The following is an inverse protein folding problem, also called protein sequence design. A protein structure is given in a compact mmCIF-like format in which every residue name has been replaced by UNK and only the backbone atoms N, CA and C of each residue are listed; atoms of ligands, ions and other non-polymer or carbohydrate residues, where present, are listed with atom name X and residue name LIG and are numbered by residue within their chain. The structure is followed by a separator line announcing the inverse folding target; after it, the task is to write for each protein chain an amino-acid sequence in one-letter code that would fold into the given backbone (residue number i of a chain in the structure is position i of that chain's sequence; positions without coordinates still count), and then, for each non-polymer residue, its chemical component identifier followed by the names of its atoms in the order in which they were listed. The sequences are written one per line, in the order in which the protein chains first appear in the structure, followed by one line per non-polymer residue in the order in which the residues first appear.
data_IF_883363700440
#
_entry.id   IF_883363700440
#
_cell.length_a   1.000
_cell.length_b   1.000
_cell.length_c   1.000
_cell.angle_alpha   90.00
_cell.angle_beta   90.00
_cell.angle_gamma   90.00
#
_symmetry.space_group_name_H-M   'P 1'
#
loop_
_entity.id
_entity.type
_entity.pdbx_description
1 polymer ?
#
# COMPACT_ATOMS: atom_id res chain seq x y z
N UNK A 1 -11.40 24.63 8.95
CA UNK A 1 -11.10 23.29 10.43
C UNK A 1 -11.58 22.84 11.82
N UNK A 2 -12.10 22.32 12.05
CA UNK A 2 -12.71 22.47 13.26
C UNK A 2 -11.15 21.84 15.10
N UNK A 3 -10.68 20.91 14.14
CA UNK A 3 -9.45 20.64 15.09
C UNK A 3 -7.79 21.37 14.51
N UNK A 4 -7.27 21.67 15.40
CA UNK A 4 -6.18 22.37 15.73
C UNK A 4 -4.74 21.90 15.98
N UNK A 5 -3.70 22.16 15.45
CA UNK A 5 -2.54 21.62 16.41
C UNK A 5 -1.68 22.59 16.62
N UNK A 6 -1.25 22.88 18.06
CA UNK A 6 -0.06 23.73 18.02
C UNK A 6 0.70 24.10 19.03
N UNK A 7 1.51 24.78 19.61
CA UNK A 7 2.02 24.79 20.70
C UNK A 7 1.35 25.62 21.71
N UNK A 8 1.34 25.35 23.25
CA UNK A 8 1.12 25.68 23.88
C UNK A 8 1.79 27.04 24.40
N UNK A 9 1.47 28.21 24.91
CA UNK A 9 2.18 29.64 24.67
C UNK A 9 1.07 30.76 25.66
N UNK A 10 2.12 31.32 27.03
CA UNK A 10 1.52 32.33 27.82
C UNK A 10 1.91 33.39 27.36
N UNK A 11 1.06 34.00 26.84
CA UNK A 11 1.11 35.80 26.50
C UNK A 11 0.45 36.57 27.40
N UNK A 12 0.83 37.25 28.43
CA UNK A 12 0.43 38.32 29.51
C UNK A 12 -0.43 37.72 30.38
N UNK A 13 -0.03 36.15 30.73
CA UNK A 13 -0.87 35.81 31.55
C UNK A 13 -2.15 34.76 31.49
N UNK A 14 -1.83 35.24 29.68
CA UNK A 14 -3.14 34.15 29.42
C UNK A 14 -2.71 32.11 28.43
N UNK A 15 -3.61 32.22 28.00
CA UNK A 15 -3.08 30.79 27.51
C UNK A 15 -3.64 31.15 25.76
N UNK A 16 -2.49 31.01 25.17
CA UNK A 16 -2.67 31.09 23.22
C UNK A 16 -2.15 29.82 23.23
N UNK A 17 -2.82 29.18 21.77
CA UNK A 17 -2.40 28.01 21.28
C UNK A 17 -1.57 28.81 20.05
N UNK A 18 -0.53 28.38 19.37
CA UNK A 18 0.30 28.87 18.61
C UNK A 18 0.29 27.86 17.27
N UNK A 19 -0.84 27.86 16.29
CA UNK A 19 -1.03 26.73 15.67
C UNK A 19 0.22 26.59 14.16
N UNK A 20 0.27 25.61 14.62
CA UNK A 20 1.20 24.92 13.34
C UNK A 20 1.21 25.46 11.47
N UNK A 21 0.33 25.70 11.41
CA UNK A 21 -0.22 25.97 10.20
C UNK A 21 -0.30 27.76 10.78
N UNK A 22 0.98 27.95 10.20
CA UNK A 22 1.28 29.38 9.88
C UNK A 22 0.48 30.68 9.37
N UNK A 23 -0.76 30.17 8.27
CA UNK A 23 -1.99 31.07 7.66
C UNK A 23 -2.69 31.44 9.16
N UNK A 24 -2.88 30.83 10.03
CA UNK A 24 -3.84 30.57 11.13
C UNK A 24 -3.29 31.48 12.33
N UNK A 25 -3.23 32.32 12.83
CA UNK A 25 -2.78 33.37 13.83
C UNK A 25 -3.30 32.98 15.65
N UNK A 26 -2.03 33.21 15.59
CA UNK A 26 -2.20 32.57 17.60
C UNK A 26 -3.74 33.08 17.83
N UNK A 27 -4.02 32.16 18.89
CA UNK A 27 -5.84 32.66 19.10
C UNK A 27 -5.78 32.09 20.86
N UNK A 28 -6.87 32.44 21.85
CA UNK A 28 -6.77 32.27 22.67
C UNK A 28 -7.26 30.80 23.27
N UNK A 29 -6.44 30.18 24.15
CA UNK A 29 -6.91 28.87 24.34
C UNK A 29 -7.43 28.17 25.60
N UNK A 30 -8.65 27.88 25.45
CA UNK A 30 -9.24 27.03 26.89
C UNK A 30 -8.81 25.80 27.37
N UNK A 31 -8.35 26.19 28.56
CA UNK A 31 -7.41 24.82 29.03
C UNK A 31 -8.65 24.57 30.45
N UNK A 32 -8.93 23.53 30.35
CA UNK A 32 -9.76 22.41 31.85
C UNK A 32 -8.51 21.80 32.32
N UNK A 33 -8.29 22.03 33.24
CA UNK A 33 -7.34 21.27 34.26
C UNK A 33 -6.41 21.94 34.98
N UNK A 34 -4.86 21.30 34.94
CA UNK A 34 -3.72 21.44 35.50
C UNK A 34 -3.01 22.81 35.14
N UNK A 35 -1.80 23.35 35.24
CA UNK A 35 -1.12 24.53 34.37
C UNK A 35 0.12 23.38 33.42
N UNK A 36 0.02 23.47 32.39
CA UNK A 36 0.76 22.96 31.17
C UNK A 36 2.16 23.92 31.30
N UNK A 37 3.11 23.42 30.52
CA UNK A 37 4.70 23.59 30.79
C UNK A 37 4.53 24.30 29.22
N UNK A 38 5.20 25.81 28.98
CA UNK A 38 5.34 26.66 27.43
C UNK A 38 5.71 25.48 26.99
N UNK A 39 5.74 25.41 25.57
CA UNK A 39 6.22 25.42 24.17
C UNK A 39 5.52 22.89 24.10
N UNK A 40 5.14 22.98 24.97
CA UNK A 40 4.11 21.86 24.75
C UNK A 40 3.40 21.96 23.45
N UNK A 41 3.12 20.88 22.88
CA UNK A 41 2.34 20.66 21.75
C UNK A 41 0.90 20.26 22.14
N UNK A 42 -0.32 20.65 21.86
CA UNK A 42 -1.35 20.51 22.18
C UNK A 42 -2.26 20.38 21.41
N UNK A 43 -3.31 19.11 21.14
CA UNK A 43 -4.13 19.10 20.03
C UNK A 43 -6.18 19.95 20.63
N UNK A 44 -6.83 20.59 19.94
CA UNK A 44 -7.62 22.03 20.08
C UNK A 44 -8.89 21.85 19.04
N UNK A 45 -9.57 22.18 19.89
CA UNK A 45 -11.21 22.13 18.71
C UNK A 45 -11.62 23.77 18.74
N UNK A 46 -11.61 24.53 17.98
CA UNK A 46 -12.40 25.69 17.70
C UNK A 46 -13.47 25.91 18.33
N UNK A 47 -13.55 26.68 19.19
CA UNK A 47 -15.00 26.93 20.03
C UNK A 47 -15.99 27.66 19.65
N UNK A 48 -15.18 28.49 19.29
CA UNK A 48 -15.46 30.14 18.39
C UNK A 48 -14.72 30.24 17.77
N UNK A 49 -15.52 30.72 16.34
CA UNK A 49 -15.31 31.17 15.19
C UNK A 49 -14.81 32.56 15.44
N UNK A 50 -13.81 33.36 14.83
CA UNK A 50 -13.53 34.90 15.12
C UNK A 50 -14.70 35.61 14.23
N UNK A 51 -15.01 36.72 14.62
CA UNK A 51 -16.03 37.89 13.49
C UNK A 51 -15.01 39.00 13.48
N UNK A 52 -15.09 40.25 12.39
CA UNK A 52 -15.04 41.31 12.46
C UNK A 52 -14.67 42.18 13.94
N UNK A 53 -14.90 41.29 14.83
CA UNK A 53 -15.35 42.42 16.38
C UNK A 53 -14.65 41.32 17.38
N UNK A 54 -14.14 40.30 17.10
CA UNK A 54 -13.99 39.24 18.07
C UNK A 54 -12.68 38.09 17.63
N UNK A 55 -11.64 38.08 18.00
CA UNK A 55 -10.69 37.02 17.69
C UNK A 55 -11.67 35.43 17.96
N UNK A 56 -11.06 34.46 16.96
CA UNK A 56 -11.31 33.24 17.39
C UNK A 56 -11.08 32.57 18.75
N UNK A 57 -11.46 31.11 19.21
CA UNK A 57 -10.88 30.83 20.66
C UNK A 57 -11.38 29.10 20.47
N UNK A 58 -10.14 28.80 21.11
CA UNK A 58 -9.80 27.37 20.79
C UNK A 58 -10.48 26.75 22.63
N UNK A 59 -11.08 25.56 22.38
CA UNK A 59 -10.86 24.60 23.71
C UNK A 59 -9.11 23.64 23.29
N UNK A 60 -8.84 23.06 24.51
CA UNK A 60 -7.95 22.42 24.39
C UNK A 60 -8.18 20.61 24.55
N UNK A 61 -7.96 20.04 24.00
CA UNK A 61 -8.62 18.69 23.77
C UNK A 61 -7.58 17.56 24.38
N UNK A 62 -6.75 17.47 24.41
CA UNK A 62 -5.42 17.13 24.84
C UNK A 62 -4.14 17.58 24.38
N UNK A 63 -3.23 17.26 25.61
CA UNK A 63 -1.76 17.49 25.51
C UNK A 63 -0.84 16.77 25.01
N UNK A 64 -0.40 16.59 23.83
CA UNK A 64 0.83 15.51 23.37
C UNK A 64 1.62 15.27 23.23
N UNK A 65 2.58 16.52 23.95
CA UNK A 65 3.86 16.05 25.17
C UNK A 65 5.21 17.59 24.41
N UNK A 66 6.27 17.11 24.16
CA UNK A 66 7.60 17.87 23.88
C UNK A 66 7.63 18.01 22.35
N UNK A 67 7.63 18.98 21.44
CA UNK A 67 7.57 18.86 20.21
C UNK A 67 8.57 17.87 19.17
N UNK A 68 9.55 17.74 20.13
CA UNK A 68 11.02 17.22 19.23
C UNK A 68 10.90 15.52 19.87
N UNK A 69 9.99 14.77 20.41
CA UNK A 69 9.12 14.04 20.61
C UNK A 69 9.01 13.63 19.31
N UNK A 70 9.27 12.06 18.36
CA UNK A 70 9.57 11.31 17.34
C UNK A 70 7.69 11.16 17.85
N UNK A 71 7.48 9.76 19.06
CA UNK A 71 6.00 10.19 19.41
C UNK A 71 5.05 11.15 19.24
N UNK A 72 5.12 12.20 19.51
CA UNK A 72 4.48 13.71 19.58
C UNK A 72 4.16 14.08 18.29
N UNK A 73 5.76 13.85 17.34
CA UNK A 73 5.17 13.87 15.67
C UNK A 73 4.02 13.08 14.91
N UNK A 74 4.74 11.94 14.96
CA UNK A 74 3.59 10.75 14.65
C UNK A 74 1.62 10.97 15.01
N UNK A 75 1.87 10.99 16.56
CA UNK A 75 0.50 11.52 17.19
C UNK A 75 0.04 12.64 16.50
N UNK A 76 0.93 13.74 16.21
CA UNK A 76 0.34 15.22 15.67
C UNK A 76 -0.05 14.81 13.97
N UNK A 77 0.36 14.30 13.40
CA UNK A 77 0.29 13.47 12.15
C UNK A 77 -1.56 13.28 12.12
N UNK A 78 -1.31 11.74 12.93
CA UNK A 78 -2.57 11.07 12.81
C UNK A 78 -3.82 11.72 13.90
N UNK A 79 -3.45 12.87 14.64
CA UNK A 79 -4.20 14.07 14.51
C UNK A 79 -4.73 14.83 13.73
N UNK A 80 -3.67 15.71 12.76
CA UNK A 80 -4.05 16.37 11.49
C UNK A 80 -4.73 15.45 10.70
N UNK A 81 -4.62 14.09 9.99
CA UNK A 81 -5.16 13.75 8.89
C UNK A 81 -6.64 13.10 9.97
N UNK A 82 -6.67 12.86 11.19
CA UNK A 82 -8.47 12.83 11.54
C UNK A 82 -7.84 10.58 11.37
N UNK A 83 -6.97 10.40 11.43
CA UNK A 83 -6.42 8.83 11.67
C UNK A 83 -7.20 8.24 12.93
N UNK A 84 -7.72 7.16 12.80
CA UNK A 84 -7.89 6.79 13.95
C UNK A 84 -7.12 5.42 14.48
N UNK A 85 -6.52 5.06 15.28
CA UNK A 85 -5.65 4.00 16.01
C UNK A 85 -6.67 2.82 16.21
N UNK A 86 -7.56 3.28 16.87
CA UNK A 86 -8.25 2.30 17.24
C UNK A 86 -9.76 2.24 16.01
N UNK A 87 -10.08 0.48 16.47
CA UNK A 87 -11.40 0.24 15.71
C UNK A 87 -12.84 0.62 16.66
N UNK A 88 -13.96 0.75 16.38
CA UNK A 88 -14.90 1.36 17.36
C UNK A 88 -15.74 -0.32 17.73
N UNK A 89 -16.38 -0.24 19.45
CA UNK A 89 -16.35 -1.47 19.65
C UNK A 89 -17.60 -2.28 18.64
N UNK A 90 -18.36 -1.85 17.74
CA UNK A 90 -19.23 -2.37 17.17
C UNK A 90 -18.33 -3.04 16.27
N UNK A 91 -17.15 -3.01 15.17
CA UNK A 91 -16.32 -3.72 14.22
C UNK A 91 -15.74 -4.85 15.53
N UNK A 92 -15.42 -4.31 16.66
CA UNK A 92 -14.62 -5.71 17.34
C UNK A 92 -15.95 -6.41 17.54
N UNK A 93 -17.20 -6.43 18.04
CA UNK A 93 -17.68 -7.49 18.12
C UNK A 93 -17.78 -7.99 16.95
N UNK A 94 -17.76 -7.53 15.88
CA UNK A 94 -18.49 -8.21 14.50
C UNK A 94 -17.23 -9.13 14.47
N UNK A 95 -16.13 -9.03 14.37
CA UNK A 95 -14.98 -9.78 14.84
C UNK A 95 -14.63 -10.71 15.18
N UNK A 96 -15.01 -10.56 17.03
CA UNK A 96 -15.23 -11.63 17.64
C UNK A 96 -16.27 -13.02 16.97
N UNK A 97 -17.18 -11.55 16.67
CA UNK A 97 -18.14 -13.08 16.47
C UNK A 97 -18.37 -14.31 15.15
N UNK A 98 -17.27 -13.73 14.22
CA UNK A 98 -16.69 -14.42 12.86
C UNK A 98 -15.87 -15.12 13.54
N UNK A 99 -16.52 -16.86 12.58
CA UNK A 99 -16.25 -17.55 12.12
C UNK A 99 -14.99 -17.52 11.70
N UNK A 100 -13.88 -18.03 12.20
CA UNK A 100 -12.59 -18.70 11.45
C UNK A 100 -12.00 -19.53 11.22
N UNK A 101 -13.15 -20.22 11.14
CA UNK A 101 -12.75 -21.89 10.52
C UNK A 101 -13.53 -21.64 8.90
N UNK A 102 -12.98 -21.95 8.20
CA UNK A 102 -13.46 -22.21 6.82
C UNK A 102 -14.37 -23.26 6.68
N UNK A 103 -15.72 -23.45 6.12
CA UNK A 103 -16.05 -24.74 6.12
C UNK A 103 -15.77 -25.24 4.95
N UNK A 104 -15.98 -26.84 5.27
CA UNK A 104 -15.93 -27.31 3.97
C UNK A 104 -16.99 -27.57 2.99
N UNK A 105 -18.02 -26.61 3.10
CA UNK A 105 -18.73 -26.95 2.23
C UNK A 105 -18.64 -25.52 1.28
N UNK A 106 -17.93 -24.21 1.90
CA UNK A 106 -17.39 -23.28 1.24
C UNK A 106 -16.07 -23.52 0.77
N UNK A 107 -15.40 -24.77 1.37
CA UNK A 107 -14.07 -25.29 0.25
C UNK A 107 -14.48 -25.78 -1.21
N UNK A 108 -15.79 -26.27 -0.95
CA UNK A 108 -16.40 -27.67 -2.02
C UNK A 108 -16.79 -26.71 -3.09
N UNK A 109 -17.17 -25.36 -3.16
CA UNK A 109 -17.64 -24.42 -3.90
C UNK A 109 -16.44 -23.47 -4.30
N UNK A 110 -15.32 -23.93 -4.28
CA UNK A 110 -14.05 -23.14 -4.74
C UNK A 110 -13.04 -23.51 -5.16
N UNK A 111 -12.73 -23.15 -6.01
CA UNK A 111 -11.54 -24.24 -7.05
C UNK A 111 -10.70 -24.47 -5.96
N UNK A 112 -10.14 -25.96 -6.11
CA UNK A 112 -9.22 -26.17 -4.99
C UNK A 112 -7.92 -26.11 -5.83
N UNK A 113 -7.24 -25.17 -5.44
CA UNK A 113 -5.41 -24.88 -6.13
C UNK A 113 -4.77 -25.36 -4.69
N UNK A 114 -5.04 -25.84 -3.56
CA UNK A 114 -4.16 -26.58 -2.21
C UNK A 114 -2.80 -27.54 -2.97
N UNK A 115 -3.27 -28.42 -4.21
CA UNK A 115 -2.24 -28.98 -4.56
C UNK A 115 -0.83 -28.38 -5.17
N UNK A 116 -1.08 -27.26 -5.46
CA UNK A 116 0.07 -26.38 -6.30
C UNK A 116 0.81 -25.85 -5.38
N UNK A 117 2.25 -25.65 -5.77
CA UNK A 117 3.24 -24.79 -4.86
C UNK A 117 3.01 -23.40 -4.67
N UNK A 118 1.87 -23.11 -4.51
CA UNK A 118 1.64 -21.20 -4.64
C UNK A 118 2.61 -20.79 -3.43
N UNK A 119 2.97 -19.51 -3.37
CA UNK A 119 3.83 -19.04 -2.07
C UNK A 119 3.51 -17.50 -2.40
N UNK A 120 3.87 -16.78 -0.89
CA UNK A 120 3.56 -15.79 -0.90
C UNK A 120 5.04 -14.74 -0.95
N UNK A 121 5.18 -13.98 -1.49
CA UNK A 121 6.68 -13.19 -1.56
C UNK A 121 6.61 -11.65 -1.06
N UNK A 122 7.08 -11.27 -0.10
CA UNK A 122 6.60 -10.14 0.66
C UNK A 122 8.09 -9.28 1.40
N UNK A 123 7.95 -8.26 2.18
CA UNK A 123 9.14 -8.00 3.00
C UNK A 123 9.45 -8.62 4.35
N UNK A 124 10.56 -8.70 4.72
CA UNK A 124 10.95 -9.30 6.06
C UNK A 124 9.68 -8.57 7.18
N UNK A 125 9.41 -7.00 7.32
CA UNK A 125 8.32 -6.72 8.44
C UNK A 125 6.77 -7.13 8.48
N UNK A 126 6.96 -7.37 6.88
CA UNK A 126 5.25 -7.70 6.43
C UNK A 126 4.31 -9.25 6.83
N UNK A 127 3.19 -8.76 7.66
CA UNK A 127 2.23 -9.80 8.40
C UNK A 127 0.69 -10.16 7.96
N UNK A 128 0.27 -9.21 7.04
CA UNK A 128 -0.27 -9.31 6.11
C UNK A 128 -0.30 -9.22 4.65
N UNK A 129 -0.33 -10.90 4.72
CA UNK A 129 -0.09 -11.46 3.14
C UNK A 129 -1.19 -11.53 2.22
N UNK A 130 -1.46 -10.57 1.22
CA UNK A 130 -2.42 -10.04 0.63
C UNK A 130 -2.69 -10.71 -0.74
N UNK A 131 -1.08 -11.38 -1.50
CA UNK A 131 -1.77 -11.66 -2.61
C UNK A 131 -0.35 -13.01 -2.69
N UNK A 132 -0.62 -14.35 -3.57
CA UNK A 132 0.01 -15.38 -3.85
C UNK A 132 -0.02 -16.07 -4.93
N UNK A 133 1.32 -16.42 -5.20
CA UNK A 133 1.78 -16.60 -6.82
C UNK A 133 2.11 -17.85 -7.20
N UNK A 134 1.71 -18.20 -8.71
CA UNK A 134 2.32 -19.51 -9.22
C UNK A 134 2.08 -19.71 -10.66
N UNK A 135 3.20 -19.90 -11.21
CA UNK A 135 3.25 -19.66 -12.66
C UNK A 135 3.52 -21.47 -12.69
N UNK A 136 2.94 -21.82 -14.00
CA UNK A 136 3.83 -23.02 -15.16
C UNK A 136 3.86 -23.25 -16.21
N UNK A 137 4.72 -23.73 -16.94
CA UNK A 137 4.46 -23.74 -18.61
C UNK A 137 3.53 -24.20 -19.47
N UNK A 138 2.74 -23.71 -20.26
CA UNK A 138 1.95 -24.04 -21.07
C UNK A 138 2.20 -24.10 -22.54
N UNK A 139 2.74 -25.36 -23.12
CA UNK A 139 3.66 -25.15 -24.26
C UNK A 139 4.55 -24.45 -24.77
N UNK A 140 4.93 -23.26 -25.18
CA UNK A 140 5.76 -22.43 -25.50
C UNK A 140 5.26 -21.32 -24.64
N UNK A 141 4.62 -21.18 -23.94
CA UNK A 141 3.89 -20.42 -23.23
C UNK A 141 3.68 -20.38 -21.91
N UNK A 142 2.88 -19.51 -20.77
CA UNK A 142 3.00 -19.32 -19.34
C UNK A 142 1.67 -19.94 -18.98
N UNK A 143 1.02 -20.25 -17.90
CA UNK A 143 -0.20 -19.67 -17.05
C UNK A 143 0.56 -18.91 -15.71
N UNK A 144 0.30 -18.18 -15.01
CA UNK A 144 0.28 -17.27 -14.25
C UNK A 144 -1.23 -17.57 -13.45
N UNK A 145 -0.86 -17.77 -11.94
CA UNK A 145 -2.47 -17.82 -10.89
C UNK A 145 -1.36 -16.70 -10.02
N UNK A 146 -2.39 -15.58 -9.92
CA UNK A 146 -2.56 -14.21 -8.71
C UNK A 146 -3.72 -14.74 -8.01
N UNK A 147 -3.09 -15.32 -6.66
CA UNK A 147 -4.63 -15.46 -5.63
C UNK A 147 -4.36 -14.45 -4.26
N UNK A 148 -5.33 -13.64 -4.67
CA UNK A 148 -5.61 -12.33 -3.73
C UNK A 148 -6.84 -12.74 -2.23
N UNK A 149 -6.06 -12.46 -1.63
CA UNK A 149 -7.15 -13.10 0.02
C UNK A 149 -8.44 -12.67 -0.35
N UNK A 150 -9.51 -13.18 -0.43
CA UNK A 150 -10.51 -12.76 -0.42
C UNK A 150 -11.58 -12.28 0.87
N UNK A 151 -10.90 -11.11 0.96
CA UNK A 151 -11.28 -10.07 2.00
C UNK A 151 -12.87 -10.11 1.82
N UNK A 152 -13.60 -9.64 0.34
CA UNK A 152 -15.06 -9.93 0.49
C UNK A 152 -15.78 -10.79 1.02
N UNK A 153 -15.42 -11.94 1.11
CA UNK A 153 -15.92 -13.11 2.00
C UNK A 153 -15.85 -12.84 3.53
N UNK A 154 -15.70 -11.88 4.44
CA UNK A 154 -15.15 -11.50 5.79
C UNK A 154 -15.84 -10.07 5.94
N UNK A 155 -15.55 -9.34 4.87
CA UNK A 155 -16.11 -7.74 5.27
C UNK A 155 -17.56 -7.49 4.00
N UNK A 156 -18.40 -7.32 4.69
CA UNK A 156 -19.47 -7.94 3.91
C UNK A 156 -20.16 -6.33 3.62
N UNK A 157 -21.08 -6.25 2.80
CA UNK A 157 -21.47 -4.27 2.38
C UNK A 157 -22.55 -4.14 3.63
N UNK A 158 -22.38 -3.03 3.67
CA UNK A 158 -23.47 -2.29 4.99
C UNK A 158 -22.82 -3.09 6.31
N UNK A 159 -21.89 -3.93 6.62
CA UNK A 159 -21.45 -4.30 8.02
C UNK A 159 -20.83 -3.29 8.88
N UNK A 160 -20.36 -3.29 10.22
CA UNK A 160 -19.61 -1.98 11.07
C UNK A 160 -18.09 -2.37 10.17
N UNK A 161 -17.42 -3.77 9.46
CA UNK A 161 -16.71 -3.58 9.27
C UNK A 161 -16.35 -2.87 7.85
N UNK A 162 -17.40 -3.02 7.15
CA UNK A 162 -17.06 -2.21 5.82
C UNK A 162 -17.36 -0.58 6.27
N UNK A 163 -18.17 -0.21 6.83
CA UNK A 163 -18.43 0.99 7.05
C UNK A 163 -17.16 1.50 7.21
N UNK A 164 -16.39 1.12 8.73
CA UNK A 164 -15.30 0.92 8.84
C UNK A 164 -13.95 1.44 7.84
N UNK A 165 -13.91 0.13 6.81
CA UNK A 165 -12.79 -0.27 6.34
C UNK A 165 -13.26 1.19 5.08
N UNK A 166 -14.43 1.15 4.43
CA UNK A 166 -15.21 2.72 3.74
C UNK A 166 -14.47 4.08 4.30
N UNK A 167 -14.56 4.21 5.61
CA UNK A 167 -13.89 5.44 6.19
C UNK A 167 -12.68 5.63 6.66
N UNK A 168 -11.63 4.58 6.45
CA UNK A 168 -10.45 4.57 6.77
C UNK A 168 -9.79 4.63 4.92
N UNK A 169 -10.16 3.85 3.99
CA UNK A 169 -10.12 3.83 2.62
C UNK A 169 -8.67 2.75 2.37
N UNK A 170 -7.48 2.90 3.14
CA UNK A 170 -6.54 2.78 2.89
C UNK A 170 -5.63 2.67 4.38
N UNK A 171 -4.60 1.27 4.55
CA UNK A 171 -4.00 1.71 5.54
C UNK A 171 -2.98 2.56 5.20
N UNK A 172 -2.29 3.06 6.96
CA UNK A 172 -1.58 4.46 6.55
C UNK A 172 -0.13 3.82 7.61
N UNK A 173 0.91 3.29 6.45
CA UNK A 173 2.14 2.85 6.80
C UNK A 173 2.91 4.78 7.66
N UNK A 174 3.45 4.36 9.38
CA UNK A 174 4.48 5.15 9.36
C UNK A 174 5.87 4.39 9.62
N UNK A 175 7.04 4.67 9.60
CA UNK A 175 8.64 3.90 9.82
C UNK A 175 8.82 2.93 10.98
N UNK A 176 7.20 3.17 12.57
CA UNK A 176 7.37 2.53 13.19
C UNK A 176 6.59 1.57 13.11
N UNK A 177 5.46 1.70 12.81
CA UNK A 177 3.56 1.26 12.73
C UNK A 177 3.09 1.27 11.90
N UNK A 178 1.91 0.60 11.31
CA UNK A 178 0.97 0.76 10.46
C UNK A 178 -0.63 1.07 11.19
N UNK A 179 -1.19 1.63 10.88
CA UNK A 179 -2.41 1.88 11.37
C UNK A 179 -3.60 1.16 10.02
N UNK A 180 -3.92 -0.03 10.80
CA UNK A 180 -4.39 -0.76 9.37
C UNK A 180 -5.97 -0.06 9.04
N UNK A 181 -6.29 -0.33 7.84
CA UNK A 181 -7.73 -0.62 7.26
C UNK A 181 -8.71 -1.84 8.07
N UNK A 182 -7.83 -2.40 8.21
CA UNK A 182 -9.15 -3.97 8.96
C UNK A 182 -8.29 -4.07 10.30
N UNK A 183 -9.03 -4.92 11.16
CA UNK A 183 -8.54 -4.97 12.63
C UNK A 183 -7.44 -6.22 12.50
N UNK A 184 -6.37 -6.31 12.82
CA UNK A 184 -5.17 -7.12 12.81
C UNK A 184 -5.98 -8.40 13.05
N UNK A 185 -7.36 -8.80 13.50
CA UNK A 185 -7.25 -10.52 13.94
C UNK A 185 -7.73 -10.25 11.95
N UNK A 186 -8.47 -9.92 11.88
CA UNK A 186 -8.76 -10.16 9.60
C UNK A 186 -7.42 -9.96 9.12
N UNK A 187 -7.04 -8.89 9.33
CA UNK A 187 -5.67 -8.55 8.04
C UNK A 187 -4.44 -9.55 8.53
N UNK A 188 -3.80 -10.26 9.24
CA UNK A 188 -2.88 -10.89 9.65
C UNK A 188 -3.55 -12.21 10.31
N UNK A 189 -4.70 -12.57 9.93
CA UNK A 189 -4.99 -13.92 10.82
C UNK A 189 -5.69 -14.26 9.43
N UNK A 190 -7.27 -14.33 9.51
CA UNK A 190 -7.35 -15.19 7.89
C UNK A 190 -7.67 -14.91 6.93
N UNK A 191 -7.27 -13.26 6.93
CA UNK A 191 -7.04 -12.41 5.29
C UNK A 191 -5.59 -13.00 5.10
N UNK A 192 -4.36 -12.87 5.88
CA UNK A 192 -3.39 -13.02 5.92
C UNK A 192 -3.60 -14.73 5.09
N UNK A 193 -2.32 -14.55 3.64
CA UNK A 193 -2.01 -15.79 3.07
C UNK A 193 -1.33 -16.62 3.63
N UNK A 194 -1.50 -16.97 5.17
CA UNK A 194 -0.08 -17.21 5.99
C UNK A 194 0.07 -19.14 5.82
N UNK A 195 0.97 -19.07 5.68
CA UNK A 195 1.82 -20.55 4.53
C UNK A 195 1.35 -22.05 5.72
N UNK A 196 0.87 -22.65 5.19
CA UNK A 196 0.48 -24.43 5.56
C UNK A 196 -0.39 -24.20 6.09
N UNK A 197 -1.70 -23.19 6.12
CA UNK A 197 -3.06 -22.57 6.48
C UNK A 197 -4.16 -22.73 5.05
N UNK A 198 -5.47 -22.99 5.00
CA UNK A 198 -6.13 -23.19 3.88
C UNK A 198 -6.73 -21.60 4.16
N UNK A 199 -6.85 -21.05 2.94
CA UNK A 199 -7.32 -19.68 2.29
C UNK A 199 -8.14 -19.69 1.86
N UNK A 200 -9.43 -19.03 1.75
CA UNK A 200 -10.12 -18.47 0.79
C UNK A 200 -9.44 -17.31 -0.28
N UNK A 201 -9.33 -17.37 -1.37
CA UNK A 201 -8.73 -16.88 -2.67
C UNK A 201 -9.70 -16.21 -3.83
N UNK A 202 -9.57 -14.81 -4.34
CA UNK A 202 -9.63 -14.97 -5.78
C UNK A 202 -8.87 -15.14 -6.49
N UNK A 203 -8.89 -15.74 -7.44
CA UNK A 203 -7.55 -16.26 -8.48
C UNK A 203 -7.84 -15.57 -9.97
N UNK A 204 -6.86 -14.79 -10.05
CA UNK A 204 -7.01 -14.59 -11.56
C UNK A 204 -5.83 -15.62 -12.12
N UNK A 205 -6.14 -16.21 -13.00
CA UNK A 205 -5.43 -17.35 -13.74
C UNK A 205 -5.15 -16.48 -15.62
N UNK A 206 -4.08 -16.16 -15.69
CA UNK A 206 -3.89 -15.53 -16.88
C UNK A 206 -2.53 -16.36 -17.60
N UNK A 207 -2.99 -16.62 -19.01
CA UNK A 207 -2.53 -17.14 -19.61
C UNK A 207 -1.16 -16.38 -21.04
N UNK A 208 -0.37 -16.60 -21.00
CA UNK A 208 1.11 -16.03 -21.73
C UNK A 208 1.23 -16.93 -23.19
N UNK A 209 1.27 -15.84 -24.53
CA UNK A 209 2.11 -16.68 -25.10
C UNK A 209 3.70 -16.85 -25.31
N UNK A 210 4.88 -17.30 -25.31
CA UNK A 210 6.12 -17.33 -25.08
C UNK A 210 6.98 -15.84 -25.60
N UNK A 211 6.18 -14.38 -25.79
CA UNK A 211 6.61 -13.50 -25.91
C UNK A 211 6.04 -12.44 -24.94
N UNK A 212 5.21 -13.16 -23.69
CA UNK A 212 4.83 -12.15 -22.60
C UNK A 212 3.80 -11.78 -22.94
N UNK A 213 3.15 -11.79 -24.14
CA UNK A 213 1.61 -10.89 -24.17
C UNK A 213 0.32 -12.05 -23.83
N UNK A 214 -0.19 -11.44 -23.08
CA UNK A 214 -1.63 -12.39 -22.43
C UNK A 214 -2.51 -12.62 -23.44
N UNK A 215 -3.19 -13.95 -23.62
CA UNK A 215 -3.71 -14.52 -24.46
C UNK A 215 -5.46 -14.63 -24.09
N UNK A 216 -5.25 -15.06 -22.72
CA UNK A 216 -6.41 -15.43 -21.89
C UNK A 216 -6.68 -14.97 -20.46
N UNK A 217 -7.62 -14.79 -19.75
CA UNK A 217 -7.91 -14.62 -18.64
C UNK A 217 -8.71 -14.86 -18.20
N UNK A 218 -8.88 -15.88 -16.95
CA UNK A 218 -10.30 -16.40 -15.58
C UNK A 218 -10.16 -16.35 -14.52
N UNK A 219 -10.83 -15.61 -13.76
CA UNK A 219 -11.49 -15.20 -12.78
C UNK A 219 -12.37 -16.10 -11.66
N UNK A 220 -11.90 -16.67 -10.51
CA UNK A 220 -12.77 -17.84 -10.21
C UNK A 220 -12.34 -17.30 -8.30
N UNK A 221 -13.14 -18.19 -6.95
CA UNK A 221 -13.20 -18.02 -6.31
C UNK A 221 -11.98 -19.19 -5.96
N UNK A 222 -11.43 -19.41 -5.41
CA UNK A 222 -10.51 -20.30 -5.13
C UNK A 222 -9.89 -20.48 -3.55
N UNK A 223 -9.54 -22.33 -3.20
CA UNK A 223 -9.49 -22.18 -1.93
C UNK A 223 -7.52 -22.67 -2.41
N UNK A 224 -6.61 -21.86 -1.56
CA UNK A 224 -5.23 -22.13 -1.20
C UNK A 224 -4.80 -22.78 -0.03
N UNK A 225 -3.46 -23.12 -0.39
CA UNK A 225 -2.38 -23.48 0.93
C UNK A 225 -1.14 -23.08 0.83
N UNK A 226 -0.35 -21.90 0.88
CA UNK A 226 0.40 -21.05 0.78
C UNK A 226 1.64 -22.46 1.07
N UNK A 227 2.21 -22.56 0.34
CA UNK A 227 3.88 -23.66 0.58
C UNK A 227 5.07 -23.37 1.54
N UNK A 228 4.63 -21.39 0.97
CA UNK A 228 6.08 -21.20 1.84
C UNK A 228 5.78 -19.38 1.66
N UNK A 229 5.85 -18.97 2.90
CA UNK A 229 6.19 -17.44 3.09
C UNK A 229 7.84 -17.23 2.91
N UNK A 230 7.94 -16.34 1.28
CA UNK A 230 9.06 -15.94 1.20
C UNK A 230 9.50 -14.57 1.56
N UNK A 231 10.45 -14.07 1.68
CA UNK A 231 10.71 -12.76 1.56
C UNK A 231 11.38 -12.33 0.09
N UNK A 232 11.59 -11.20 -0.44
CA UNK A 232 12.45 -10.25 -1.21
C UNK A 232 13.71 -10.66 -1.34
N UNK A 233 14.51 -10.56 -0.28
CA UNK A 233 15.58 -10.91 0.02
C UNK A 233 16.09 -12.29 -0.15
N UNK A 234 15.23 -14.00 -0.01
CA UNK A 234 15.34 -15.12 0.00
C UNK A 234 15.32 -15.35 -1.18
N UNK A 235 14.30 -14.75 -2.04
CA UNK A 235 13.89 -15.13 -3.78
C UNK A 235 15.13 -14.28 -4.48
N UNK A 236 15.70 -13.16 -3.67
CA UNK A 236 16.89 -12.87 -4.70
C UNK A 236 18.63 -13.78 -4.13
N UNK A 237 18.45 -14.67 -3.28
CA UNK A 237 19.75 -15.14 -2.68
C UNK A 237 19.60 -16.42 -3.17
N UNK A 238 18.23 -16.86 -3.58
CA UNK A 238 18.05 -17.95 -5.14
C UNK A 238 18.17 -17.64 -6.07
N UNK A 239 17.94 -16.39 -6.62
CA UNK A 239 17.91 -16.01 -8.00
C UNK A 239 19.27 -15.45 -8.00
N UNK A 240 19.64 -14.81 -8.13
CA UNK A 240 21.06 -14.01 -8.09
C UNK A 240 22.03 -14.31 -7.39
N UNK A 241 22.64 -14.65 -6.14
CA UNK A 241 22.92 -14.90 -4.72
C UNK A 241 23.78 -16.18 -5.37
N UNK A 242 22.92 -17.35 -5.48
CA UNK A 242 22.74 -18.62 -6.16
C UNK A 242 23.78 -18.73 -4.48
N UNK A 243 22.95 -18.53 -3.49
CA UNK A 243 23.45 -18.94 -1.81
C UNK A 243 23.06 -20.31 -1.86
N UNK A 244 23.98 -21.00 -1.34
CA UNK A 244 23.91 -22.72 -1.14
C UNK A 244 23.04 -23.43 -0.22
N UNK A 245 23.14 -22.09 0.75
CA UNK A 245 21.99 -22.62 1.97
C UNK A 245 20.56 -22.40 1.82
N UNK A 246 20.51 -21.14 1.30
CA UNK A 246 18.92 -20.80 0.95
C UNK A 246 18.49 -22.11 -0.28
N UNK A 247 19.15 -21.83 -1.43
CA UNK A 247 19.16 -22.78 -2.66
C UNK A 247 18.96 -24.22 -1.93
N UNK A 248 19.43 -25.18 -0.82
CA UNK A 248 19.06 -26.15 -0.42
C UNK A 248 17.66 -26.00 0.55
N UNK A 249 17.51 -25.11 1.36
CA UNK A 249 16.33 -25.17 2.25
C UNK A 249 15.40 -24.82 1.36
N UNK A 250 15.29 -24.12 0.07
CA UNK A 250 14.29 -24.30 -0.65
C UNK A 250 14.29 -25.09 -1.80
N UNK A 251 14.82 -25.92 -1.95
CA UNK A 251 15.20 -26.90 -2.75
C UNK A 251 14.03 -27.19 -4.05
N UNK A 252 12.89 -27.49 -3.34
CA UNK A 252 11.60 -27.79 -4.02
C UNK A 252 11.11 -26.86 -5.13
N UNK A 253 11.64 -25.12 -4.73
CA UNK A 253 11.03 -23.86 -4.94
C UNK A 253 11.80 -23.49 -6.26
N UNK A 254 12.84 -23.84 -6.21
CA UNK A 254 14.10 -23.12 -7.30
C UNK A 254 13.64 -22.95 -8.56
N UNK A 255 13.32 -23.96 -9.24
CA UNK A 255 13.16 -23.74 -10.82
C UNK A 255 11.55 -23.40 -10.74
N UNK A 256 10.72 -23.48 -9.55
CA UNK A 256 9.37 -22.42 -9.51
C UNK A 256 10.13 -20.78 -9.78
N UNK A 257 10.93 -20.27 -8.57
CA UNK A 257 11.20 -19.00 -8.94
C UNK A 257 11.95 -18.79 -10.37
N UNK A 258 12.72 -19.53 -10.50
CA UNK A 258 13.40 -19.32 -11.83
C UNK A 258 11.77 -18.47 -13.26
N UNK A 259 11.23 -20.18 -13.05
CA UNK A 259 10.06 -19.86 -14.30
C UNK A 259 9.43 -18.16 -13.74
N UNK A 260 9.18 -18.22 -13.12
CA UNK A 260 8.66 -16.71 -12.50
C UNK A 260 9.85 -15.76 -12.43
N UNK A 261 10.84 -15.55 -12.95
CA UNK A 261 12.20 -14.76 -13.58
C UNK A 261 12.16 -14.37 -14.66
N UNK A 262 11.55 -15.59 -15.45
CA UNK A 262 11.65 -15.87 -16.70
C UNK A 262 10.13 -15.24 -17.07
N UNK A 263 9.35 -15.47 -16.68
CA UNK A 263 7.37 -14.77 -17.04
C UNK A 263 7.94 -13.29 -17.11
N UNK A 264 8.18 -12.91 -15.54
CA UNK A 264 8.19 -11.27 -15.18
C UNK A 264 8.93 -10.63 -16.03
N UNK A 265 10.28 -10.97 -16.86
CA UNK A 265 11.11 -10.26 -17.56
C UNK A 265 10.34 -10.44 -19.03
N UNK A 266 9.83 -11.30 -19.25
CA UNK A 266 8.90 -11.36 -20.51
C UNK A 266 8.28 -10.18 -20.58
N UNK A 267 7.18 -10.15 -19.44
CA UNK A 267 5.92 -9.31 -19.04
C UNK A 267 6.59 -7.67 -19.17
N UNK A 268 7.70 -7.76 -18.47
CA UNK A 268 8.33 -6.10 -18.92
C UNK A 268 9.04 -5.71 -20.09
N UNK A 269 9.53 -6.47 -20.84
CA UNK A 269 9.78 -6.04 -21.80
C UNK A 269 8.59 -5.83 -22.80
N UNK A 270 7.57 -6.33 -22.64
CA UNK A 270 6.47 -6.50 -23.46
C UNK A 270 5.59 -4.62 -23.39
N UNK A 271 5.58 -4.91 -21.92
CA UNK A 271 5.42 -3.66 -21.28
C UNK A 271 6.10 -2.22 -21.88
N UNK A 272 7.60 -2.43 -21.65
CA UNK A 272 8.50 -1.77 -21.92
C UNK A 272 8.13 -1.13 -23.68
N UNK A 273 8.23 -2.31 -24.42
CA UNK A 273 8.07 -2.11 -25.89
C UNK A 273 7.21 -0.93 -26.09
N UNK A 274 5.65 -1.20 -25.30
CA UNK A 274 4.76 -0.34 -25.19
C UNK A 274 4.52 1.20 -24.68
N UNK A 275 5.81 1.63 -24.31
CA UNK A 275 6.23 2.62 -23.96
C UNK A 275 5.74 3.11 -22.28
N UNK A 276 6.14 1.81 -21.43
CA UNK A 276 6.41 2.20 -20.00
C UNK A 276 7.50 2.95 -19.49
N UNK A 277 7.06 3.73 -18.67
CA UNK A 277 7.83 5.08 -17.80
C UNK A 277 8.36 3.89 -16.60
N UNK A 278 9.67 4.00 -16.47
CA UNK A 278 10.08 2.94 -15.71
C UNK A 278 10.99 4.08 -14.56
N UNK A 279 10.77 4.87 -13.59
CA UNK A 279 11.36 5.77 -12.82
C UNK A 279 12.02 5.09 -11.51
N UNK A 280 13.19 4.74 -12.04
CA UNK A 280 13.91 4.05 -10.55
C UNK A 280 13.92 5.05 -10.00
N UNK A 281 13.20 6.24 -9.01
CA UNK A 281 13.52 7.35 -8.32
C UNK A 281 14.35 6.47 -7.10
N UNK A 282 14.98 6.64 -6.21
CA UNK A 282 15.73 6.55 -5.35
C UNK A 282 15.02 6.92 -4.01
N UNK A 283 14.18 5.47 -3.44
CA UNK A 283 13.45 5.72 -2.55
C UNK A 283 14.28 5.92 -0.91
N UNK A 284 13.92 6.26 0.16
CA UNK A 284 15.11 6.46 1.28
C UNK A 284 13.95 5.19 2.23
N UNK A 285 14.55 4.25 2.68
CA UNK A 285 14.25 3.18 3.95
C UNK A 285 15.22 4.25 5.18
N UNK A 286 14.58 4.30 6.24
CA UNK A 286 14.61 4.47 7.77
C UNK A 286 14.82 3.40 8.48
N UNK A 287 16.03 3.08 9.28
CA UNK A 287 16.23 2.32 9.94
C UNK A 287 16.29 2.99 11.60
N UNK A 288 15.15 2.15 12.54
CA UNK A 288 14.90 3.06 13.74
C UNK A 288 15.77 1.32 14.43
N UNK A 289 16.05 2.54 15.62
CA UNK A 289 16.63 1.53 16.92
C UNK A 289 15.85 0.91 17.91
N UNK A 290 16.28 -0.04 18.80
CA UNK A 290 15.46 -0.57 19.65
C UNK A 290 14.61 0.27 20.29
N UNK A 291 14.78 1.90 20.51
CA UNK A 291 13.94 2.84 21.06
C UNK A 291 13.46 3.60 20.00
N UNK A 292 13.16 3.06 18.94
CA UNK A 292 12.39 3.49 17.43
C UNK A 292 12.74 4.94 17.08
N UNK A 293 14.64 5.59 17.20
CA UNK A 293 15.00 6.62 16.92
C UNK A 293 15.40 6.43 15.86
N UNK A 294 15.49 7.33 14.62
CA UNK A 294 16.03 6.79 13.42
C UNK A 294 17.71 6.57 13.52
N UNK A 295 18.43 5.33 13.19
CA UNK A 295 19.91 4.91 13.56
C UNK A 295 20.67 5.31 12.01
N UNK A 296 19.60 4.95 10.93
CA UNK A 296 20.14 5.11 9.97
C UNK A 296 18.72 5.39 8.43
N UNK A 297 19.71 6.01 7.49
CA UNK A 297 19.17 6.16 6.12
C UNK A 297 19.57 5.28 5.21
N UNK A 298 18.96 4.44 4.75
CA UNK A 298 19.78 4.10 3.40
C UNK A 298 18.71 3.99 2.02
N UNK A 299 19.32 3.76 0.75
CA UNK A 299 18.70 3.36 -0.37
C UNK A 299 17.50 2.38 -0.32
N UNK A 300 16.38 2.50 -0.51
CA UNK A 300 15.88 0.94 -0.39
C UNK A 300 16.35 0.39 -2.02
N UNK A 301 16.81 -1.20 -1.50
CA UNK A 301 17.04 -1.70 -2.77
C UNK A 301 15.51 -2.58 -3.53
N UNK A 302 16.01 -2.04 -4.56
CA UNK A 302 14.83 -3.11 -6.05
C UNK A 302 15.44 -3.78 -6.76
N UNK A 303 15.17 -5.37 -6.62
CA UNK A 303 15.71 -6.28 -6.99
C UNK A 303 14.85 -7.33 -7.78
N UNK A 304 15.11 -8.18 -8.14
CA UNK A 304 14.54 -9.10 -9.41
C UNK A 304 13.30 -9.52 -8.41
N UNK A 305 13.39 -9.85 -7.01
CA UNK A 305 12.39 -10.55 -6.48
C UNK A 305 10.67 -9.36 -6.45
N UNK A 306 11.29 -8.13 -6.71
CA UNK A 306 10.16 -7.07 -6.49
C UNK A 306 9.34 -6.79 -7.74
N UNK A 307 10.53 -6.78 -8.48
CA UNK A 307 10.28 -6.87 -10.03
C UNK A 307 9.22 -8.52 -10.52
N UNK A 308 9.66 -9.39 -10.08
CA UNK A 308 8.45 -10.40 -10.36
C UNK A 308 7.24 -10.01 -9.94
N UNK A 309 6.94 -9.80 -8.52
CA UNK A 309 5.07 -9.63 -7.69
C UNK A 309 5.39 -8.29 -8.47
N UNK A 310 5.91 -6.90 -8.89
CA UNK A 310 5.31 -6.11 -9.41
C UNK A 310 4.74 -6.11 -10.84
N UNK A 311 5.19 -7.00 -11.73
CA UNK A 311 4.58 -7.29 -12.62
C UNK A 311 3.30 -8.39 -13.20
N UNK A 312 3.40 -9.43 -11.46
CA UNK A 312 2.31 -10.24 -12.05
C UNK A 312 1.03 -9.24 -10.97
N UNK A 313 1.28 -8.26 -10.43
CA UNK A 313 0.14 -7.74 -9.97
C UNK A 313 -0.02 -6.60 -11.24
N UNK A 314 0.76 -6.45 -11.94
CA UNK A 314 0.33 -5.22 -12.75
C UNK A 314 -0.45 -6.31 -13.64
N UNK A 315 0.03 -7.41 -14.18
CA UNK A 315 -1.14 -8.34 -15.14
C UNK A 315 -2.22 -8.55 -14.56
N UNK A 316 -2.47 -8.99 -13.41
CA UNK A 316 -3.53 -9.28 -12.85
C UNK A 316 -4.64 -8.11 -12.74
N UNK A 317 -4.00 -7.13 -12.34
CA UNK A 317 -5.10 -5.38 -12.16
C UNK A 317 -5.30 -5.07 -13.95
N UNK A 318 -4.07 -5.25 -14.96
CA UNK A 318 -5.00 -4.95 -16.34
C UNK A 318 -5.86 -6.16 -16.70
N UNK A 319 -5.63 -7.21 -16.33
CA UNK A 319 -6.42 -7.95 -16.78
C UNK A 319 -7.72 -8.27 -16.51
N UNK A 320 -8.21 -7.50 -15.12
CA UNK A 320 -9.20 -7.22 -14.15
C UNK A 320 -9.97 -6.10 -15.21
N UNK A 321 -9.17 -5.18 -15.07
CA UNK A 321 -9.86 -4.20 -15.21
C UNK A 321 -10.30 -3.98 -16.99
N UNK A 322 -9.76 -4.84 -18.04
CA UNK A 322 -10.06 -5.77 -19.03
C UNK A 322 -11.40 -6.36 -19.34
N UNK A 323 -11.48 -7.16 -18.37
CA UNK A 323 -12.55 -7.93 -18.01
C UNK A 323 -13.95 -7.25 -17.69
N UNK A 324 -13.67 -6.19 -16.64
CA UNK A 324 -14.71 -5.32 -15.98
C UNK A 324 -15.11 -4.52 -17.40
N UNK A 325 -14.34 -3.60 -17.76
CA UNK A 325 -14.45 -2.82 -18.99
C UNK A 325 -15.24 -3.66 -20.28
N UNK A 326 -15.07 -4.62 -20.27
CA UNK A 326 -15.61 -5.75 -21.80
C UNK A 326 -16.79 -5.75 -21.46
N UNK A 327 -17.75 -5.98 -20.21
CA UNK A 327 -18.69 -5.98 -19.56
C UNK A 327 -19.40 -5.24 -19.13
N UNK A 328 -18.80 -4.02 -19.55
CA UNK A 328 -19.24 -2.20 -19.23
C UNK A 328 -19.99 -2.58 -17.79
N UNK A 329 -19.02 -3.55 -16.44
CA UNK A 329 -19.54 -3.25 -15.25
C UNK A 329 -18.76 -2.20 -14.72
N UNK A 330 -19.74 -1.44 -13.42
CA UNK A 330 -19.60 0.13 -13.25
C UNK A 330 -18.71 -0.66 -12.14
N UNK A 331 -17.17 -0.07 -12.38
CA UNK A 331 -16.15 -0.10 -11.31
C UNK A 331 -15.30 0.85 -11.25
N UNK A 332 -14.38 1.15 -10.33
CA UNK A 332 -13.57 1.99 -9.80
C UNK A 332 -11.88 1.92 -10.90
N UNK A 333 -11.29 2.58 -12.07
CA UNK A 333 -10.48 2.82 -12.44
C UNK A 333 -9.41 3.52 -11.51
N UNK A 334 -8.09 2.79 -11.81
CA UNK A 334 -6.77 3.71 -10.94
C UNK A 334 -5.91 4.26 -12.29
N UNK A 335 -6.87 5.50 -12.79
CA UNK A 335 -5.93 6.69 -14.36
C UNK A 335 -5.10 7.30 -13.64
N UNK A 336 -3.97 7.09 -14.62
CA UNK A 336 -3.01 8.33 -14.89
C UNK A 336 -3.09 9.17 -15.70
N UNK A 337 -3.58 10.86 -15.15
CA UNK A 337 -3.44 11.76 -16.39
C UNK A 337 -2.18 12.07 -17.32
N UNK A 338 -2.44 12.37 -18.43
CA UNK A 338 -0.96 12.74 -18.88
C UNK A 338 -0.61 13.59 -18.30
N UNK A 339 0.91 14.39 -18.28
CA UNK A 339 1.46 15.30 -17.76
C UNK A 339 0.34 16.83 -18.00
N UNK A 340 0.26 17.86 -17.43
CA UNK A 340 -0.26 19.25 -17.86
C UNK A 340 1.17 19.50 -18.44
N UNK A 341 0.01 20.26 -19.51
CA UNK A 341 1.65 20.84 -20.94
C UNK A 341 2.31 21.84 -20.45
N UNK A 342 1.99 22.81 -19.96
CA UNK A 342 2.78 23.72 -18.64
C UNK A 342 4.24 23.06 -18.19
N UNK A 343 3.87 22.18 -17.67
CA UNK A 343 5.02 21.74 -17.12
C UNK A 343 6.08 20.46 -18.14
N UNK A 344 5.21 20.34 -19.09
CA UNK A 344 5.91 19.25 -20.27
C UNK A 344 6.95 20.85 -21.24
N UNK A 345 6.24 21.99 -21.32
CA UNK A 345 7.40 23.30 -22.03
C UNK A 345 8.65 23.65 -21.01
N UNK A 346 8.11 23.40 -19.63
CA UNK A 346 9.31 24.14 -18.62
C UNK A 346 10.29 22.81 -18.49
N UNK A 347 9.74 21.43 -18.64
CA UNK A 347 11.04 20.50 -18.94
C UNK A 347 11.61 20.81 -20.10
N UNK A 348 11.17 21.04 -21.24
CA UNK A 348 11.94 21.44 -22.51
C UNK A 348 12.99 22.46 -22.23
N UNK A 349 12.15 23.36 -22.03
CA UNK A 349 13.38 24.76 -21.36
C UNK A 349 14.74 24.09 -20.52
N UNK A 350 14.47 23.53 -19.74
CA UNK A 350 15.53 22.57 -18.93
C UNK A 350 16.46 21.69 -19.64
N UNK A 351 15.62 20.96 -20.79
CA UNK A 351 16.56 20.16 -21.54
C UNK A 351 17.35 20.66 -23.03
N UNK A 352 17.07 22.22 -23.24
CA UNK A 352 17.98 22.63 -24.08
C UNK A 352 19.39 22.64 -24.35
N UNK A 353 19.98 23.12 -22.69
CA UNK A 353 21.79 23.07 -22.57
C UNK A 353 21.87 21.60 -22.56
N UNK A 354 21.30 20.51 -22.57
CA UNK A 354 21.79 19.13 -22.61
C UNK A 354 22.18 18.54 -24.06
N UNK A 355 21.32 19.41 -25.03
CA UNK A 355 21.29 18.66 -26.48
C UNK A 355 22.39 17.85 -27.31
N UNK A 356 23.59 18.11 -27.42
CA UNK A 356 24.53 17.62 -28.08
C UNK A 356 24.81 15.90 -27.86
N UNK A 357 24.20 15.24 -26.71
CA UNK A 357 24.15 13.97 -26.26
C UNK A 357 23.14 13.05 -26.51
N UNK A 358 22.09 13.46 -27.14
CA UNK A 358 20.59 12.99 -26.56
C UNK A 358 19.83 12.63 -28.48
N UNK A 359 20.19 12.62 -29.26
CA UNK A 359 19.59 12.52 -30.49
C UNK A 359 19.26 10.74 -30.65
N UNK A 360 19.00 10.12 -29.91
CA UNK A 360 18.80 8.63 -29.89
C UNK A 360 17.85 8.53 -29.39
N UNK A 361 16.95 8.94 -29.05
CA UNK A 361 15.73 8.98 -28.58
C UNK A 361 14.11 9.61 -29.76
N UNK A 362 13.99 9.13 -30.47
CA UNK A 362 12.61 9.19 -31.16
C UNK A 362 11.38 9.63 -30.53
N UNK A 363 10.66 10.46 -30.11
CA UNK A 363 9.30 10.20 -29.19
C UNK A 363 8.29 10.15 -30.51
N UNK A 364 8.18 9.09 -30.45
CA UNK A 364 6.70 8.74 -31.27
C UNK A 364 5.77 8.84 -30.50
N UNK A 365 4.56 9.21 -30.69
CA UNK A 365 3.71 9.62 -30.11
C UNK A 365 3.21 10.07 -28.61
N UNK A 366 3.63 11.63 -28.41
CA UNK A 366 2.98 12.72 -27.63
C UNK A 366 2.40 13.70 -28.13
N UNK A 367 1.10 13.45 -29.46
CA UNK A 367 0.39 14.84 -29.61
C UNK A 367 -0.20 14.29 -30.60
N UNK A 368 -1.75 13.59 -30.35
CA UNK A 368 -2.39 13.76 -31.66
C UNK A 368 -3.41 14.43 -31.02
N UNK A 369 -3.99 15.62 -31.09
CA UNK A 369 -5.38 16.66 -30.53
C UNK A 369 -6.45 16.22 -31.43
N UNK A 370 -6.78 15.08 -32.34
CA UNK A 370 -7.84 15.42 -32.80
C UNK A 370 -8.53 13.72 -32.58
N UNK A 371 -9.35 13.94 -31.75
CA UNK A 371 -10.33 13.08 -31.06
C UNK A 371 -10.81 14.02 -29.92
N UNK A 372 -11.50 15.19 -30.44
CA UNK A 372 -12.66 15.61 -29.64
C UNK A 372 -14.44 14.69 -30.10
#
# INVERSE_FOLDING_TARGET
QKRLLGTYEEIDGKAYLIPMDARIGAMPLKIAGARLDKGKVVAAEVSRFGTAMSPPEAAMVQVMGDPDDPEVQAQSIIFRFGLSPSFPPQVHREVMSAVYQISESEIARREDLRPLPIVTIDGENARDFDDAVYVRRNGQGYELFVSIADVSYYVRPETALDQEAFARATSVYFPDRAIPMLPEALSNGICSLNPNEDRLTKTAWIEFNGKGETTRSRFFDSVIRSHARMTYTEVRRILVDKDSECVARYAGLVDQFKLMEELALLIYETRKARGNLDFDLPEAEIILDLQGLPENIVRAERNIAHRIIEEFMIAANEAVARQLTAKDFPTLYRVHEGPHHLLIGAADQRRRPLRPCLDLLHPLHLADPSLS
#
